data_IF_910125623077
#
_entry.id   IF_910125623077
#
_cell.length_a   1.000
_cell.length_b   1.000
_cell.length_c   1.000
_cell.angle_alpha   90.00
_cell.angle_beta   90.00
_cell.angle_gamma   90.00
#
_symmetry.space_group_name_H-M   'P 1'
#
loop_
_entity.id
_entity.type
_entity.pdbx_description
1 polymer ?
#
# COMPACT_ATOMS: atom_id res chain seq x y z
N UNK A 1 3.66 14.18 -12.62
CA UNK A 1 2.74 12.96 -12.21
C UNK A 1 1.92 12.01 -13.02
N UNK A 2 2.20 10.89 -13.12
CA UNK A 2 1.24 10.04 -14.17
C UNK A 2 -0.03 10.51 -14.38
N UNK A 3 -0.81 10.24 -15.19
CA UNK A 3 -1.93 10.55 -15.87
C UNK A 3 -2.82 9.80 -15.23
N UNK A 4 -2.48 8.31 -15.23
CA UNK A 4 -3.02 7.70 -14.17
C UNK A 4 -3.51 7.45 -13.08
N UNK A 5 -2.36 8.63 -12.71
CA UNK A 5 -2.32 8.69 -10.72
C UNK A 5 -3.53 9.94 -10.89
N UNK A 6 -3.36 10.39 -11.79
CA UNK A 6 -4.00 11.53 -11.47
C UNK A 6 -5.81 11.27 -11.20
N UNK A 7 -5.84 10.36 -12.70
CA UNK A 7 -7.26 9.89 -12.65
C UNK A 7 -7.39 9.32 -11.53
N UNK A 8 -6.99 8.35 -10.79
CA UNK A 8 -7.24 7.50 -9.54
C UNK A 8 -7.70 8.51 -8.05
N UNK A 9 -6.29 9.59 -8.13
CA UNK A 9 -6.60 10.21 -7.05
C UNK A 9 -7.90 11.40 -6.84
N UNK A 10 -8.73 11.42 -8.22
CA UNK A 10 -9.96 11.76 -8.54
C UNK A 10 -10.59 10.98 -8.00
N UNK A 11 -10.73 9.76 -8.54
CA UNK A 11 -11.89 8.44 -8.09
C UNK A 11 -11.84 8.30 -6.87
N UNK A 12 -11.10 8.14 -6.20
CA UNK A 12 -10.76 7.74 -4.67
C UNK A 12 -11.18 9.20 -3.85
N UNK A 13 -11.14 10.35 -4.80
CA UNK A 13 -11.18 11.62 -3.87
C UNK A 13 -9.75 11.51 -2.70
N UNK A 14 -9.17 11.37 -3.12
CA UNK A 14 -7.72 10.88 -2.22
C UNK A 14 -7.07 12.32 -1.58
N UNK A 15 -7.22 13.75 -2.81
CA UNK A 15 -7.42 15.15 -1.80
C UNK A 15 -7.75 15.24 -0.62
N UNK A 16 -9.12 14.83 -0.81
CA UNK A 16 -9.92 14.51 0.65
C UNK A 16 -9.78 14.04 1.49
N UNK A 17 -9.28 12.39 1.52
CA UNK A 17 -9.37 11.51 1.94
C UNK A 17 -7.50 11.72 3.15
N UNK A 18 -6.80 12.34 2.41
CA UNK A 18 -5.75 11.89 2.88
C UNK A 18 -5.18 11.25 3.35
N UNK A 19 -5.54 9.77 2.50
CA UNK A 19 -5.08 8.57 2.72
C UNK A 19 -5.07 7.58 1.53
N UNK A 20 -3.39 6.77 1.32
CA UNK A 20 -3.14 6.11 0.47
C UNK A 20 -4.05 4.80 0.68
N UNK A 21 -4.34 3.29 -0.62
CA UNK A 21 -4.57 2.32 -0.16
C UNK A 21 -4.13 1.56 1.35
N UNK A 22 -3.44 1.77 1.36
CA UNK A 22 -2.61 1.35 2.91
C UNK A 22 -3.32 2.15 3.80
N UNK A 23 -3.44 2.86 4.00
CA UNK A 23 -4.21 3.68 5.35
C UNK A 23 -2.92 4.86 5.51
N UNK A 24 -1.58 4.81 4.73
CA UNK A 24 -0.80 6.00 4.90
C UNK A 24 -1.02 7.25 4.07
N UNK A 25 -1.00 8.54 5.34
CA UNK A 25 -1.06 9.34 5.01
C UNK A 25 -0.32 10.36 4.45
N UNK A 26 -0.62 11.10 3.23
CA UNK A 26 0.24 12.14 2.49
C UNK A 26 -0.03 13.34 2.20
N UNK A 27 0.98 14.09 2.45
CA UNK A 27 0.64 15.49 2.39
C UNK A 27 0.25 16.39 1.10
N UNK A 28 0.86 15.89 -0.04
CA UNK A 28 1.14 16.42 -1.35
C UNK A 28 0.90 15.25 -2.22
N UNK A 29 0.30 15.08 -3.15
CA UNK A 29 -0.13 14.39 -4.17
C UNK A 29 1.19 13.27 -4.80
N UNK A 30 1.77 14.79 -5.03
CA UNK A 30 3.49 14.25 -5.63
C UNK A 30 3.78 13.26 -4.97
N UNK A 31 3.56 13.22 -3.67
CA UNK A 31 4.45 11.71 -3.08
C UNK A 31 3.72 10.19 -3.44
N UNK A 32 2.11 10.19 -4.04
CA UNK A 32 2.01 8.89 -4.39
C UNK A 32 2.72 8.35 -5.96
N UNK A 33 2.44 7.39 -5.56
CA UNK A 33 2.80 6.20 -6.84
C UNK A 33 1.50 4.95 -7.54
N UNK A 34 2.20 4.65 -8.58
CA UNK A 34 0.69 3.53 -9.12
C UNK A 34 1.28 2.58 -8.24
N UNK A 35 1.04 1.10 -8.09
CA UNK A 35 1.19 -0.15 -7.95
C UNK A 35 0.13 -1.00 -8.76
N UNK A 36 0.78 -1.37 -9.42
CA UNK A 36 0.14 -2.61 -10.01
C UNK A 36 -0.27 -3.77 -9.15
N UNK A 37 -2.03 -4.18 -9.49
CA UNK A 37 -2.12 -4.87 -8.38
C UNK A 37 -2.78 -6.46 -8.69
N UNK A 38 -3.53 -6.57 -10.19
CA UNK A 38 -3.76 -7.80 -9.98
C UNK A 38 -2.63 -8.11 -11.20
N UNK A 39 -1.91 -7.85 -12.17
CA UNK A 39 -1.21 -8.39 -13.06
C UNK A 39 0.30 -7.39 -12.72
N UNK A 40 1.57 -7.73 -12.51
CA UNK A 40 2.56 -7.58 -11.92
C UNK A 40 2.95 -6.72 -13.39
N UNK A 41 3.88 -5.55 -13.00
CA UNK A 41 4.44 -4.76 -14.81
C UNK A 41 5.34 -5.82 -15.21
N UNK A 42 6.00 -6.85 -14.37
CA UNK A 42 7.11 -7.45 -15.13
C UNK A 42 6.36 -8.37 -15.95
N UNK A 43 5.36 -9.08 -15.73
CA UNK A 43 3.88 -10.01 -16.23
C UNK A 43 3.50 -9.33 -17.69
N UNK A 44 3.86 -7.59 -17.81
CA UNK A 44 3.20 -7.15 -19.05
C UNK A 44 1.33 -6.18 -18.15
N UNK A 45 1.58 -6.25 -17.06
CA UNK A 45 0.63 -5.53 -16.81
C UNK A 45 0.39 -4.32 -17.01
N UNK A 46 -1.25 -3.48 -17.00
CA UNK A 46 -1.14 -2.27 -17.72
C UNK A 46 -1.54 -1.30 -16.42
N UNK A 47 -1.13 -0.17 -17.12
CA UNK A 47 -1.37 1.23 -15.89
C UNK A 47 -2.69 1.38 -16.18
N UNK A 48 -3.63 0.68 -15.98
CA UNK A 48 -5.08 0.98 -15.73
C UNK A 48 -5.91 1.25 -14.72
N UNK A 49 -7.13 2.03 -14.72
CA UNK A 49 -7.73 2.02 -13.18
C UNK A 49 -7.90 0.72 -12.90
N UNK A 50 -8.25 -0.44 -13.44
CA UNK A 50 -8.95 -1.82 -13.02
C UNK A 50 -7.60 -2.41 -11.99
N UNK A 51 -5.76 -2.25 -12.44
CA UNK A 51 -4.83 -3.15 -12.33
C UNK A 51 -4.14 -1.93 -11.38
N UNK A 52 -4.92 -1.20 -10.45
CA UNK A 52 -4.15 -0.49 -9.49
C UNK A 52 -4.38 0.18 -8.38
N UNK A 53 -3.61 0.25 -7.52
CA UNK A 53 -3.72 0.93 -6.16
C UNK A 53 -2.81 2.62 -6.35
N UNK A 54 -3.11 3.11 -5.45
CA UNK A 54 -2.06 4.54 -5.33
C UNK A 54 -1.79 4.28 -3.89
N UNK A 55 -0.30 4.38 -3.60
CA UNK A 55 0.34 4.09 -2.90
C UNK A 55 1.53 5.18 -2.59
N UNK A 56 1.47 5.50 -1.41
CA UNK A 56 2.69 6.67 -0.72
C UNK A 56 4.19 6.20 -1.21
N UNK A 57 4.76 6.71 -2.18
CA UNK A 57 6.12 5.96 -2.47
C UNK A 57 7.20 5.96 -1.32
N UNK A 58 8.06 5.19 -1.24
CA UNK A 58 9.21 5.58 -0.06
C UNK A 58 8.63 4.91 0.59
N UNK A 59 7.68 4.93 1.36
CA UNK A 59 7.01 4.29 2.37
C UNK A 59 6.16 3.48 2.35
N UNK A 60 4.54 3.10 1.97
CA UNK A 60 4.00 2.15 1.72
C UNK A 60 3.85 1.40 0.61
N UNK A 61 4.68 1.57 0.08
CA UNK A 61 4.73 1.21 -1.72
C UNK A 61 5.88 0.00 -1.38
N UNK A 62 7.40 0.77 -0.45
CA UNK A 62 8.58 -0.17 -0.47
C UNK A 62 7.68 -0.94 0.70
N UNK A 63 7.24 -0.53 1.75
CA UNK A 63 6.74 -1.43 3.04
C UNK A 63 5.99 -3.00 2.24
N UNK A 64 4.99 -2.28 1.26
CA UNK A 64 4.44 -3.63 0.32
C UNK A 64 5.39 -4.66 -0.31
N UNK A 65 5.85 -3.87 -0.79
CA UNK A 65 7.04 -4.93 -1.26
C UNK A 65 8.13 -5.70 -0.52
N UNK A 66 8.58 -5.37 0.84
CA UNK A 66 9.26 -5.73 1.71
C UNK A 66 8.41 -6.91 2.58
N UNK A 67 6.93 -6.73 2.79
CA UNK A 67 6.08 -7.95 3.21
C UNK A 67 5.78 -8.98 2.01
N UNK A 68 5.57 -8.95 0.19
CA UNK A 68 5.55 -9.76 -0.20
C UNK A 68 7.02 -10.32 -0.28
N UNK A 69 8.21 -10.14 -0.23
CA UNK A 69 9.32 -10.91 0.06
C UNK A 69 9.49 -11.75 1.57
N UNK A 70 8.90 -11.36 2.55
CA UNK A 70 8.84 -11.82 3.80
C UNK A 70 8.08 -13.21 4.27
N UNK A 71 6.64 -12.63 4.02
CA UNK A 71 5.60 -13.11 4.07
C UNK A 71 4.18 -12.97 2.59
N UNK A 72 3.89 -13.86 2.03
CA UNK A 72 3.31 -13.83 0.86
C UNK A 72 1.91 -13.39 1.40
N UNK A 73 1.51 -14.59 2.24
CA UNK A 73 0.27 -14.41 2.75
C UNK A 73 -0.37 -13.63 3.55
N UNK A 74 0.43 -12.82 3.73
CA UNK A 74 0.00 -10.89 4.32
C UNK A 74 0.19 -10.42 3.43
N UNK A 75 0.67 -10.70 2.35
CA UNK A 75 0.26 -9.37 1.23
C UNK A 75 -0.35 -10.26 0.38
N UNK A 76 -0.82 -11.39 0.16
CA UNK A 76 -2.05 -11.24 -0.43
C UNK A 76 -3.31 -11.06 0.17
N UNK A 77 -3.18 -11.12 1.02
CA UNK A 77 -4.77 -10.06 2.50
C UNK A 77 -4.92 -9.10 1.70
N UNK A 78 -3.43 -8.50 2.26
CA UNK A 78 -3.86 -6.48 2.03
C UNK A 78 -4.21 -6.69 0.31
N UNK A 79 -3.40 -7.00 -0.55
CA UNK A 79 -3.43 -7.00 -2.07
C UNK A 79 -5.13 -7.06 -2.24
N UNK A 80 -5.82 -8.19 -1.75
CA UNK A 80 -7.20 -8.92 -2.06
C UNK A 80 -8.16 -7.50 -1.47
N UNK A 81 -7.43 -6.79 -0.18
CA UNK A 81 -8.60 -5.93 0.32
C UNK A 81 -8.22 -4.40 -0.46
N UNK A 82 -7.30 -4.36 -1.38
CA UNK A 82 -7.09 -2.79 -2.24
C UNK A 82 -7.86 -3.64 -3.81
N UNK A 83 -7.69 -4.79 -4.00
CA UNK A 83 -8.72 -5.13 -5.07
C UNK A 83 -10.02 -4.33 -4.62
N UNK A 84 -10.34 -4.90 -3.48
CA UNK A 84 -12.00 -4.49 -3.24
C UNK A 84 -12.45 -3.68 -3.49
N UNK A 85 -11.66 -2.03 -2.68
CA UNK A 85 -11.48 -0.75 -2.71
C UNK A 85 -11.56 -0.72 -3.83
N UNK A 86 -10.55 -0.89 -5.62
CA UNK A 86 -10.63 -0.55 -6.29
C UNK A 86 -12.19 -1.30 -7.23
N UNK A 87 -12.68 -2.03 -6.82
CA UNK A 87 -13.62 -2.04 -7.46
C UNK A 87 -14.62 -1.30 -7.18
N UNK A 88 -14.96 -1.24 -5.81
CA UNK A 88 -15.89 -0.15 -4.89
C UNK A 88 -15.86 1.02 -5.33
N UNK A 89 -14.47 1.60 -6.17
CA UNK A 89 -14.33 2.68 -6.56
C UNK A 89 -14.24 3.92 -5.36
N UNK A 90 -14.00 3.33 -4.35
CA UNK A 90 -13.80 4.53 -2.91
C UNK A 90 -13.01 3.82 -1.83
N UNK A 91 -12.53 4.38 -0.84
CA UNK A 91 -11.58 3.74 0.17
C UNK A 91 -12.39 3.39 1.33
N UNK A 92 -12.69 2.23 1.90
CA UNK A 92 -13.21 2.22 3.24
C UNK A 92 -12.73 1.88 4.35
N UNK A 93 -12.80 2.82 5.07
CA UNK A 93 -11.85 3.05 6.84
C UNK A 93 -12.15 1.67 7.23
N UNK A 94 -13.26 0.99 7.13
CA UNK A 94 -13.20 -0.31 8.14
C UNK A 94 -11.85 -1.21 7.12
N UNK A 95 -12.17 -1.16 6.02
CA UNK A 95 -11.09 -2.00 5.42
C UNK A 95 -9.35 -1.36 5.48
N UNK A 96 -9.40 -0.36 5.61
CA UNK A 96 -8.08 -0.10 5.48
C UNK A 96 -7.73 -0.34 7.15
N UNK A 97 -8.48 -0.13 8.39
CA UNK A 97 -7.98 -0.59 9.56
C UNK A 97 -7.87 -1.90 9.71
N UNK A 98 -8.76 -2.81 8.94
CA UNK A 98 -8.50 -4.72 8.85
C UNK A 98 -6.70 -4.76 7.93
N UNK A 99 -5.92 -3.47 7.06
CA UNK A 99 -4.81 -3.33 6.56
C UNK A 99 -3.78 -3.17 7.56
N UNK A 100 -4.23 -2.34 8.93
CA UNK A 100 -3.43 -2.08 10.00
C UNK A 100 -3.42 -2.98 10.86
N UNK A 101 -4.35 -3.78 10.78
CA UNK A 101 -4.16 -4.91 11.70
C UNK A 101 -3.56 -6.14 11.34
N UNK A 102 -3.25 -6.30 9.94
CA UNK A 102 -2.55 -6.63 9.31
C UNK A 102 -1.16 -6.43 9.33
N UNK A 103 -0.96 -5.37 9.11
CA UNK A 103 0.36 -4.72 9.21
C UNK A 103 0.77 -4.64 10.60
N UNK A 104 -0.09 -4.31 11.20
CA UNK A 104 0.60 -4.84 13.14
C UNK A 104 1.35 -6.50 13.50
N UNK A 105 0.15 -6.90 12.82
CA UNK A 105 0.93 -8.27 12.88
C UNK A 105 2.43 -8.89 12.11
N UNK A 106 2.62 -8.06 10.93
CA UNK A 106 3.71 -8.62 10.37
C UNK A 106 4.82 -7.74 11.31
N UNK A 107 4.97 -6.69 12.03
CA UNK A 107 5.70 -5.80 12.72
C UNK A 107 6.19 -6.76 13.98
N UNK A 108 4.89 -7.35 14.27
CA UNK A 108 4.81 -8.13 15.67
C UNK A 108 6.05 -9.33 15.47
N UNK A 109 5.65 -10.37 14.25
CA UNK A 109 6.58 -10.98 13.48
C UNK A 109 7.62 -11.06 13.07
N UNK A 110 7.93 -9.72 12.87
CA UNK A 110 9.40 -9.65 12.20
C UNK A 110 10.04 -8.14 12.44
N UNK A 111 9.44 -7.97 13.76
CA UNK A 111 10.37 -7.21 14.43
C UNK A 111 11.56 -7.21 15.26
N UNK A 112 12.58 -5.96 14.86
CA UNK A 112 13.90 -6.80 15.58
C UNK A 112 14.69 -7.73 14.70
N UNK A 113 14.12 -8.73 13.38
CA UNK A 113 14.76 -9.43 12.48
C UNK A 113 15.35 -8.86 11.81
N UNK A 114 16.61 -9.56 11.23
CA UNK A 114 17.43 -8.73 9.80
C UNK A 114 17.81 -10.02 8.76
N UNK A 115 17.97 -9.62 8.13
CA UNK A 115 17.83 -10.11 6.22
C UNK A 115 19.44 -10.99 6.61
N UNK A 116 20.12 -11.37 5.59
CA UNK A 116 21.87 -12.14 5.96
C UNK A 116 22.22 -10.99 5.38
N UNK A 117 22.09 -9.58 5.22
CA UNK A 117 23.56 -8.77 4.78
C UNK A 117 23.24 -7.87 6.01
N UNK A 118 22.65 -8.27 6.70
CA UNK A 118 22.18 -7.34 8.04
C UNK A 118 21.41 -6.38 8.48
N UNK A 119 20.87 -5.79 7.27
CA UNK A 119 19.62 -4.55 7.43
C UNK A 119 18.40 -5.42 8.31
N UNK A 120 17.47 -4.37 9.02
CA UNK A 120 16.33 -4.80 9.71
C UNK A 120 15.56 -4.84 8.54
N UNK A 121 14.58 -5.93 8.89
CA UNK A 121 13.66 -6.26 7.67
C UNK A 121 12.62 -5.06 7.78
N UNK A 122 11.93 -4.44 9.13
CA UNK A 122 11.19 -3.46 9.07
C UNK A 122 12.21 -2.65 9.34
N UNK A 123 12.04 -1.42 8.72
CA UNK A 123 12.58 -0.26 8.76
C UNK A 123 11.74 1.08 9.57
N UNK A 124 12.19 1.64 10.89
CA UNK A 124 12.12 2.64 11.31
C UNK A 124 10.89 3.33 10.70
N UNK A 125 10.73 3.89 9.08
CA UNK A 125 10.16 4.81 8.73
C UNK A 125 8.66 4.19 8.11
N UNK A 126 8.81 2.56 7.87
CA UNK A 126 7.28 2.01 7.60
C UNK A 126 6.38 1.51 8.56
N UNK A 127 7.12 1.87 10.25
CA UNK A 127 6.09 1.72 11.24
C UNK A 127 5.44 2.94 11.58
N UNK A 128 5.53 3.87 10.65
CA UNK A 128 4.34 4.91 10.83
C UNK A 128 2.92 4.85 10.54
N UNK A 129 2.30 4.76 11.10
CA UNK A 129 0.87 4.54 10.68
C UNK A 129 -0.29 5.26 10.85
N UNK A 130 -0.77 5.82 10.23
CA UNK A 130 -1.60 6.94 9.67
C UNK A 130 -3.26 6.70 9.80
N UNK A 131 -3.68 5.40 10.30
CA UNK A 131 -5.18 5.34 10.32
C UNK A 131 -4.86 5.58 12.24
N UNK A 132 -4.42 6.50 12.84
CA UNK A 132 -4.49 6.62 14.30
C UNK A 132 -5.40 7.15 14.59
N UNK A 133 -6.62 7.26 15.38
CA UNK A 133 -7.26 8.16 15.61
C UNK A 133 -7.09 9.18 16.78
#
# INVERSE_FOLDING_TARGET
MKEITKLMIKRYALNKLKYDFMGYSFDNPQQLSYHHLIVPRRLGGPMTLENGAILRQNTSHNYLHTIERHDLDMFNAITSEMIDENIKGYLDMENLGYIDDVLRQFEREYCGRRTKNGNPIIKEEYTMRLLKK
#
